data_IF_871537631604
#
_entry.id   IF_871537631604
#
_cell.length_a   1.000
_cell.length_b   1.000
_cell.length_c   1.000
_cell.angle_alpha   90.00
_cell.angle_beta   90.00
_cell.angle_gamma   90.00
#
_symmetry.space_group_name_H-M   'P 1'
#
loop_
_entity.id
_entity.type
_entity.pdbx_description
1 polymer ?
#
# COMPACT_ATOMS: atom_id res chain seq x y z
N UNK A 1 -18.86 -16.78 -7.98
CA UNK A 1 -17.39 -16.89 -8.14
C UNK A 1 -16.80 -17.04 -9.08
N UNK A 2 -17.53 -17.88 -10.14
CA UNK A 2 -16.91 -17.80 -11.43
C UNK A 2 -16.76 -17.04 -12.95
N UNK A 3 -17.79 -16.22 -12.51
CA UNK A 3 -17.97 -15.15 -13.53
C UNK A 3 -17.03 -13.73 -13.14
N UNK A 4 -16.60 -13.67 -12.42
CA UNK A 4 -15.18 -12.55 -11.82
C UNK A 4 -14.26 -12.92 -12.33
N UNK A 5 -13.43 -14.22 -11.96
CA UNK A 5 -12.31 -14.58 -12.52
C UNK A 5 -12.32 -14.68 -14.07
N UNK A 6 -13.25 -14.85 -14.75
CA UNK A 6 -13.12 -15.20 -16.01
C UNK A 6 -13.38 -13.23 -16.96
N UNK A 7 -13.48 -12.81 -15.94
CA UNK A 7 -13.64 -11.01 -16.28
C UNK A 7 -12.09 -10.66 -16.16
N UNK A 8 -11.97 -10.92 -14.95
CA UNK A 8 -10.52 -10.61 -14.53
C UNK A 8 -9.03 -11.28 -15.24
N UNK A 9 -9.57 -12.71 -15.83
CA UNK A 9 -8.54 -13.35 -16.97
C UNK A 9 -8.57 -12.28 -18.19
N UNK A 10 -10.28 -11.87 -18.46
CA UNK A 10 -10.03 -11.41 -19.76
C UNK A 10 -8.99 -9.73 -19.66
N UNK A 11 -9.31 -9.45 -18.86
CA UNK A 11 -8.74 -7.89 -18.60
C UNK A 11 -6.99 -8.05 -18.35
N UNK A 12 -6.68 -9.65 -18.21
CA UNK A 12 -5.09 -9.72 -17.82
C UNK A 12 -4.49 -10.81 -19.36
N UNK A 13 -5.39 -11.24 -19.87
CA UNK A 13 -5.35 -12.20 -21.03
C UNK A 13 -5.16 -11.51 -22.42
N UNK A 14 -5.79 -10.14 -22.23
CA UNK A 14 -5.17 -9.19 -23.87
C UNK A 14 -3.99 -8.58 -23.16
N UNK A 15 -2.87 -8.32 -22.03
CA UNK A 15 -1.64 -7.60 -22.28
C UNK A 15 -1.22 -8.55 -23.17
N UNK A 16 -1.08 -8.43 -24.72
CA UNK A 16 0.00 -9.03 -25.20
C UNK A 16 0.88 -7.77 -25.59
N UNK A 17 1.91 -7.87 -24.67
CA UNK A 17 3.20 -7.08 -24.87
C UNK A 17 3.64 -6.73 -26.21
N UNK A 18 3.12 -5.72 -26.69
CA UNK A 18 3.52 -5.58 -28.21
C UNK A 18 5.05 -5.26 -27.70
N UNK A 19 5.84 -5.74 -27.64
CA UNK A 19 7.49 -5.92 -28.30
C UNK A 19 7.75 -4.77 -29.24
N UNK A 20 7.62 -3.03 -28.41
CA UNK A 20 7.70 -2.13 -29.25
C UNK A 20 8.99 -2.52 -29.95
N UNK A 21 9.37 -1.38 -31.13
CA UNK A 21 10.62 -1.53 -31.85
C UNK A 21 11.72 -0.97 -30.97
N UNK A 22 13.05 -1.46 -30.88
CA UNK A 22 13.81 -1.05 -30.41
C UNK A 22 14.67 -0.45 -31.53
N UNK A 23 14.17 1.39 -31.22
CA UNK A 23 14.56 2.18 -32.57
C UNK A 23 14.48 3.67 -32.35
N UNK A 24 14.05 3.93 -31.28
CA UNK A 24 14.23 5.25 -30.55
C UNK A 24 13.82 5.41 -29.28
N UNK A 25 15.15 6.30 -28.42
CA UNK A 25 14.90 6.61 -27.37
C UNK A 25 13.97 7.38 -26.50
N UNK A 26 13.78 7.38 -25.12
CA UNK A 26 12.28 7.49 -24.83
C UNK A 26 12.33 9.29 -25.31
N UNK A 27 11.19 9.69 -25.72
CA UNK A 27 10.49 11.08 -26.00
C UNK A 27 11.07 12.02 -24.57
N UNK A 28 11.22 13.12 -24.60
CA UNK A 28 11.36 13.76 -23.34
C UNK A 28 10.36 13.68 -22.38
N UNK A 29 9.19 13.95 -23.16
CA UNK A 29 7.94 13.87 -22.67
C UNK A 29 7.28 12.28 -21.76
N UNK A 30 8.06 11.07 -22.42
CA UNK A 30 8.03 9.86 -21.47
C UNK A 30 9.38 9.50 -20.82
N UNK A 31 10.31 10.55 -20.73
CA UNK A 31 11.09 10.38 -19.23
C UNK A 31 10.31 11.49 -18.07
N UNK A 32 9.79 12.24 -18.85
CA UNK A 32 9.05 13.00 -17.30
C UNK A 32 7.84 12.39 -17.13
N UNK A 33 7.44 11.39 -17.83
CA UNK A 33 6.27 10.79 -17.53
C UNK A 33 6.67 9.55 -16.48
N UNK A 34 8.07 8.71 -16.79
CA UNK A 34 8.56 7.92 -15.98
C UNK A 34 8.71 8.06 -14.63
N UNK A 35 9.68 9.75 -14.15
CA UNK A 35 9.73 10.28 -13.20
C UNK A 35 8.63 10.83 -12.63
N UNK A 36 7.44 11.24 -12.77
CA UNK A 36 6.77 12.29 -12.00
C UNK A 36 5.29 11.04 -11.54
N UNK A 37 5.33 10.12 -12.68
CA UNK A 37 3.93 9.46 -12.49
C UNK A 37 4.13 7.96 -12.16
N UNK A 38 4.86 7.42 -12.66
CA UNK A 38 5.85 6.00 -11.91
C UNK A 38 5.90 5.80 -10.74
N UNK A 39 5.19 5.64 -9.95
CA UNK A 39 5.61 5.92 -8.34
C UNK A 39 7.07 4.50 -8.22
N UNK A 40 7.12 4.29 -6.67
CA UNK A 40 8.66 3.88 -6.81
C UNK A 40 9.13 2.51 -7.49
N UNK A 41 9.72 2.97 -8.26
CA UNK A 41 10.13 2.02 -9.57
C UNK A 41 11.60 2.35 -9.00
N UNK A 42 12.46 0.55 -9.61
CA UNK A 42 13.81 0.81 -8.90
C UNK A 42 14.85 2.35 -9.16
N UNK A 43 14.72 2.80 -10.25
CA UNK A 43 15.37 4.37 -10.29
C UNK A 43 14.97 5.17 -8.85
N UNK A 44 16.01 5.91 -8.16
CA UNK A 44 15.96 6.87 -7.09
C UNK A 44 15.45 7.91 -7.64
N UNK A 45 15.48 8.42 -8.42
CA UNK A 45 15.39 9.43 -8.81
C UNK A 45 13.68 9.69 -8.68
N UNK A 46 12.33 9.09 -8.99
CA UNK A 46 11.27 9.81 -8.47
C UNK A 46 11.07 9.43 -7.42
N UNK A 47 11.42 8.69 -6.77
CA UNK A 47 11.64 8.89 -4.82
C UNK A 47 11.88 9.81 -4.42
N UNK A 48 12.66 10.43 -4.46
CA UNK A 48 13.42 11.80 -4.24
C UNK A 48 12.85 12.99 -4.81
N UNK A 49 12.22 12.47 -5.81
CA UNK A 49 10.94 13.82 -6.06
C UNK A 49 9.88 13.65 -5.15
N UNK A 50 9.56 12.72 -5.37
CA UNK A 50 8.35 12.55 -4.13
C UNK A 50 8.74 12.69 -2.67
N UNK A 51 9.78 12.67 -2.39
CA UNK A 51 9.73 13.34 -0.36
C UNK A 51 10.03 14.66 -1.19
N UNK A 52 10.96 14.91 -1.85
CA UNK A 52 10.90 16.33 -1.71
C UNK A 52 9.85 17.27 -1.82
N UNK A 53 8.78 16.57 -2.81
CA UNK A 53 7.37 17.23 -2.93
C UNK A 53 6.35 17.68 -1.91
N UNK A 54 6.68 15.75 -0.70
CA UNK A 54 6.24 15.88 0.35
C UNK A 54 6.85 16.41 1.60
N UNK A 55 7.68 16.98 1.54
CA UNK A 55 8.53 17.46 2.47
C UNK A 55 8.07 18.95 2.24
N UNK A 56 7.89 19.27 0.98
CA UNK A 56 7.63 21.00 0.54
C UNK A 56 6.32 21.10 0.97
N UNK A 57 5.42 19.92 1.13
CA UNK A 57 3.90 20.28 1.12
C UNK A 57 4.14 20.25 3.04
N UNK A 58 4.58 19.17 3.29
CA UNK A 58 4.58 19.27 5.23
C UNK A 58 5.11 20.85 5.59
N UNK A 59 5.86 21.65 5.16
CA UNK A 59 6.43 22.49 5.24
C UNK A 59 5.64 23.59 5.05
N UNK A 60 4.98 23.67 4.39
CA UNK A 60 3.84 24.24 3.18
C UNK A 60 2.22 24.98 4.64
N UNK A 61 2.14 23.26 5.13
CA UNK A 61 1.16 23.13 5.35
C UNK A 61 1.31 23.59 7.63
N UNK A 62 2.61 23.90 7.79
CA UNK A 62 3.55 24.18 9.12
C UNK A 62 3.31 25.76 9.01
N UNK A 63 3.69 26.32 7.64
CA UNK A 63 4.06 27.50 7.70
C UNK A 63 2.46 27.88 7.67
N UNK A 64 1.68 27.75 7.04
CA UNK A 64 0.07 28.09 7.03
C UNK A 64 -0.74 28.15 8.71
N UNK A 65 -0.21 27.01 9.66
CA UNK A 65 -0.54 27.17 10.86
C UNK A 65 0.46 27.76 11.65
N UNK A 66 1.35 28.24 11.45
CA UNK A 66 2.19 28.95 11.88
C UNK A 66 1.84 30.56 11.30
N UNK A 67 1.98 30.90 10.43
CA UNK A 67 1.28 32.31 10.07
C UNK A 67 0.07 33.03 10.96
N UNK A 68 -1.27 31.65 10.95
CA UNK A 68 -2.04 32.22 12.09
C UNK A 68 -1.45 32.84 13.60
N UNK A 69 -0.79 32.51 13.77
CA UNK A 69 -0.18 33.39 15.22
C UNK A 69 0.42 34.56 14.75
N UNK A 70 -0.06 35.78 15.79
CA UNK A 70 0.19 37.03 15.02
C UNK A 70 1.62 37.39 15.47
N UNK A 71 1.90 36.80 16.87
CA UNK A 71 3.83 36.98 17.40
C UNK A 71 4.29 36.52 16.77
N UNK A 72 4.45 35.10 15.52
CA UNK A 72 5.29 34.64 14.94
C UNK A 72 4.97 35.07 13.38
N UNK A 73 4.05 35.75 12.98
CA UNK A 73 3.87 36.58 11.95
C UNK A 73 4.23 37.37 11.42
N UNK A 74 4.42 38.13 12.60
CA UNK A 74 4.73 39.85 12.63
C UNK A 74 6.42 39.82 12.62
N UNK A 75 7.20 38.84 13.05
CA UNK A 75 8.87 38.39 12.80
C UNK A 75 9.21 37.73 11.58
N UNK A 76 8.46 36.55 11.22
CA UNK A 76 8.46 35.78 10.37
C UNK A 76 7.85 36.15 8.85
N UNK A 77 6.99 37.47 8.44
CA UNK A 77 6.19 37.53 7.45
C UNK A 77 7.36 37.10 6.37
N UNK A 78 8.01 37.95 5.96
CA UNK A 78 8.86 38.02 5.03
C UNK A 78 9.40 36.62 4.53
N UNK A 79 9.68 35.59 5.48
CA UNK A 79 10.04 33.96 5.25
C UNK A 79 8.71 33.44 4.90
N UNK A 80 7.62 33.96 5.72
CA UNK A 80 6.28 33.02 4.86
C UNK A 80 6.28 33.49 3.13
N UNK A 81 6.30 34.51 3.38
CA UNK A 81 6.07 35.41 1.68
C UNK A 81 6.59 34.53 1.00
N UNK A 82 8.31 34.08 0.90
CA UNK A 82 8.82 33.86 0.08
C UNK A 82 8.72 31.91 0.24
N UNK A 83 8.28 31.50 1.12
CA UNK A 83 7.86 30.27 1.44
C UNK A 83 6.68 29.84 0.61
N UNK A 84 6.04 31.06 0.51
CA UNK A 84 4.79 30.82 -0.47
C UNK A 84 4.59 30.85 -2.25
N UNK A 85 5.92 32.05 -2.30
CA UNK A 85 6.12 32.05 -3.64
C UNK A 85 7.03 31.09 -4.00
N UNK A 86 7.85 30.48 -3.28
CA UNK A 86 8.58 29.50 -3.93
C UNK A 86 7.96 28.18 -3.69
N UNK A 87 7.33 27.52 -2.90
CA UNK A 87 6.09 26.57 -3.39
C UNK A 87 5.21 26.80 -4.23
N UNK A 88 4.41 27.69 -4.26
CA UNK A 88 3.12 27.77 -5.43
C UNK A 88 4.06 27.69 -6.82
N UNK A 89 4.96 28.66 -7.29
CA UNK A 89 6.32 28.07 -8.06
C UNK A 89 6.24 26.52 -8.51
N UNK A 90 6.99 25.90 -7.45
CA UNK A 90 7.09 24.32 -7.58
C UNK A 90 5.64 24.00 -8.01
N UNK A 91 4.90 23.89 -7.29
CA UNK A 91 3.48 22.82 -7.89
C UNK A 91 2.88 23.56 -8.94
N UNK A 92 2.93 24.92 -9.62
CA UNK A 92 2.60 25.04 -10.63
C UNK A 92 3.40 24.64 -11.85
N UNK A 93 4.21 24.51 -11.69
CA UNK A 93 5.11 23.70 -12.82
C UNK A 93 5.65 22.38 -12.51
N UNK A 94 4.90 21.42 -11.04
CA UNK A 94 4.14 20.41 -11.30
C UNK A 94 3.17 20.04 -11.58
N UNK A 95 2.36 20.96 -11.58
CA UNK A 95 0.99 20.46 -12.31
C UNK A 95 0.64 20.72 -13.94
N UNK A 96 1.84 21.81 -14.59
CA UNK A 96 1.77 21.62 -15.66
C UNK A 96 2.64 20.85 -16.61
N UNK A 97 3.47 20.02 -15.82
CA UNK A 97 4.21 18.86 -16.38
C UNK A 97 3.17 17.45 -16.29
N UNK A 98 2.33 17.53 -15.57
CA UNK A 98 1.66 16.55 -15.54
C UNK A 98 0.20 16.68 -16.37
N UNK A 99 -0.36 18.13 -16.47
CA UNK A 99 -1.22 18.44 -17.66
C UNK A 99 -0.14 17.97 -19.07
N UNK A 100 1.04 17.91 -19.04
CA UNK A 100 1.96 18.42 -20.76
C UNK A 100 1.67 16.71 -20.47
N UNK A 101 2.58 16.10 -20.05
CA UNK A 101 2.44 14.50 -19.92
C UNK A 101 1.01 13.49 -19.83
N UNK A 102 0.10 14.06 -19.56
CA UNK A 102 -1.23 13.50 -19.62
C UNK A 102 -1.32 12.47 -20.53
N UNK A 103 -1.67 12.79 -21.65
CA UNK A 103 -1.77 11.97 -23.06
C UNK A 103 -0.53 10.72 -23.27
N UNK A 104 -0.05 10.26 -21.86
CA UNK A 104 0.59 9.35 -22.58
C UNK A 104 0.48 8.39 -21.08
N UNK A 105 -0.56 8.93 -20.68
CA UNK A 105 -1.28 7.84 -19.21
C UNK A 105 -2.35 7.00 -20.17
N UNK A 106 -2.13 5.45 -19.87
CA UNK A 106 -3.07 4.75 -20.40
C UNK A 106 -4.41 4.56 -20.89
N UNK A 107 -5.03 5.51 -19.51
CA UNK A 107 -6.28 5.59 -20.16
C UNK A 107 -7.20 6.77 -20.99
N UNK A 108 -5.96 7.85 -21.59
CA UNK A 108 -6.34 8.40 -22.74
C UNK A 108 -5.63 7.94 -23.51
N UNK A 109 -4.66 6.82 -23.98
CA UNK A 109 -4.21 6.26 -24.89
C UNK A 109 -5.26 6.35 -25.89
N UNK A 110 -4.62 7.31 -27.35
CA UNK A 110 -5.61 7.31 -28.55
C UNK A 110 -6.93 8.64 -28.72
N UNK A 111 -6.38 9.26 -27.46
CA UNK A 111 -7.05 10.68 -27.50
C UNK A 111 -6.16 11.55 -28.28
N UNK A 112 -6.92 12.74 -28.65
CA UNK A 112 -6.41 14.03 -28.89
C UNK A 112 -5.48 14.39 -27.58
N UNK A 113 -4.26 14.76 -27.56
CA UNK A 113 -3.52 15.43 -26.26
C UNK A 113 -4.21 16.42 -25.77
N UNK A 114 -5.08 17.22 -26.02
CA UNK A 114 -6.06 18.61 -25.61
C UNK A 114 -6.89 17.63 -24.70
N UNK A 115 -7.78 17.12 -25.29
CA UNK A 115 -8.40 15.80 -24.72
C UNK A 115 -8.24 14.77 -23.93
N UNK A 116 -6.98 14.94 -23.76
CA UNK A 116 -6.70 14.19 -22.70
C UNK A 116 -6.11 15.13 -21.52
N UNK A 117 -5.01 15.88 -21.86
CA UNK A 117 -5.31 16.83 -20.78
C UNK A 117 -6.49 17.41 -20.44
N UNK A 118 -7.36 17.89 -20.76
CA UNK A 118 -8.58 18.25 -20.21
C UNK A 118 -9.21 17.35 -19.46
N UNK A 119 -9.50 16.08 -19.78
CA UNK A 119 -10.29 14.71 -18.90
C UNK A 119 -9.23 14.40 -17.52
N UNK A 120 -7.45 14.76 -17.72
CA UNK A 120 -7.05 15.16 -16.79
C UNK A 120 -7.03 15.73 -16.10
N UNK A 121 -7.01 17.03 -16.26
CA UNK A 121 -7.62 18.44 -15.61
C UNK A 121 -8.94 18.21 -14.63
N UNK A 122 -9.62 17.29 -15.18
CA UNK A 122 -10.91 17.05 -14.63
C UNK A 122 -10.81 16.07 -13.01
N UNK A 123 -9.90 15.17 -13.35
CA UNK A 123 -9.91 14.18 -11.93
C UNK A 123 -9.14 14.93 -10.65
N UNK A 124 -9.55 14.25 -9.36
CA UNK A 124 -10.19 14.66 -8.31
C UNK A 124 -8.44 14.93 -7.96
N UNK A 125 -7.29 14.23 -8.71
CA UNK A 125 -6.14 14.83 -8.25
C UNK A 125 -5.76 15.99 -8.79
N UNK A 126 -5.71 16.17 -9.61
CA UNK A 126 -5.71 17.38 -10.75
C UNK A 126 -6.08 18.48 -10.05
N UNK A 127 -7.57 18.43 -9.46
CA UNK A 127 -8.51 19.62 -9.64
C UNK A 127 -7.91 20.06 -7.83
N UNK A 128 -7.34 18.71 -7.34
CA UNK A 128 -6.42 19.29 -5.79
C UNK A 128 -5.29 20.22 -5.94
N UNK A 129 -4.61 19.92 -7.08
CA UNK A 129 -3.12 20.33 -7.69
C UNK A 129 -3.77 21.83 -8.13
N UNK A 130 -4.25 21.79 -9.01
CA UNK A 130 -4.83 23.40 -9.11
C UNK A 130 -5.98 24.04 -7.89
N UNK A 131 -6.46 23.88 -7.26
CA UNK A 131 -7.01 24.28 -5.84
C UNK A 131 -5.69 24.76 -4.89
N UNK A 132 -4.32 24.02 -4.92
CA UNK A 132 -3.85 24.12 -4.02
C UNK A 132 -2.52 25.42 -4.52
N UNK A 133 -2.63 25.68 -6.05
CA UNK A 133 -1.99 26.75 -6.20
C UNK A 133 -3.01 27.97 -6.53
N UNK A 134 -4.60 27.84 -6.84
CA UNK A 134 -4.99 28.96 -6.76
C UNK A 134 -5.29 30.26 -6.10
N UNK A 135 -5.40 29.92 -4.94
CA UNK A 135 -5.79 31.15 -3.75
C UNK A 135 -4.52 32.25 -4.12
N UNK A 136 -3.12 31.77 -4.82
CA UNK A 136 -1.75 32.82 -5.18
C UNK A 136 -2.60 33.38 -6.00
N UNK A 137 -2.68 32.63 -7.27
CA UNK A 137 -3.50 33.99 -8.50
C UNK A 137 -4.79 34.65 -8.44
N UNK A 138 -5.60 34.15 -7.46
CA UNK A 138 -6.94 34.56 -7.42
C UNK A 138 -6.29 36.00 -6.94
N UNK A 139 -5.23 36.26 -5.51
CA UNK A 139 -5.03 37.52 -5.02
C UNK A 139 -4.28 38.65 -6.01
N UNK A 140 -3.86 37.97 -6.93
CA UNK A 140 -3.49 39.11 -7.76
C UNK A 140 -4.58 39.38 -9.32
N UNK A 141 -5.92 38.65 -9.21
CA UNK A 141 -6.84 39.22 -10.06
C UNK A 141 -7.66 40.02 -9.69
N UNK A 142 -8.11 39.92 -8.05
CA UNK A 142 -8.84 40.41 -7.85
C UNK A 142 -8.68 40.24 -6.23
N UNK A 143 -8.78 41.89 -5.91
CA UNK A 143 -8.90 42.23 -4.49
C UNK A 143 -10.22 42.30 -3.71
N UNK A 144 -10.46 40.80 -3.50
CA UNK A 144 -11.44 40.00 -2.26
C UNK A 144 -11.35 40.09 -1.25
N UNK A 145 -11.89 39.56 -0.25
CA UNK A 145 -11.43 39.58 1.44
C UNK A 145 -10.92 38.26 1.71
N UNK A 146 -9.10 38.62 1.26
CA UNK A 146 -7.94 37.73 1.23
C UNK A 146 -8.33 36.40 2.20
N UNK A 147 -8.92 36.84 3.13
CA UNK A 147 -9.07 35.84 4.90
C UNK A 147 -9.75 34.28 4.39
N UNK A 148 -10.67 34.72 3.76
CA UNK A 148 -11.48 33.12 2.91
C UNK A 148 -10.72 32.34 2.22
N UNK A 149 -9.73 33.44 1.56
CA UNK A 149 -8.52 32.56 0.35
C UNK A 149 -7.44 31.93 1.04
N UNK A 150 -6.73 32.20 2.19
CA UNK A 150 -6.20 31.54 3.10
C UNK A 150 -6.26 30.37 3.78
N UNK A 151 -7.87 30.11 3.89
CA UNK A 151 -8.31 28.50 3.90
C UNK A 151 -7.89 27.70 2.84
N UNK A 152 -8.21 27.83 1.63
CA UNK A 152 -7.90 27.10 0.87
C UNK A 152 -6.18 27.10 0.23
N UNK A 153 -5.51 27.44 1.48
CA UNK A 153 -3.89 27.54 1.03
C UNK A 153 -3.90 25.77 1.93
N UNK A 154 -4.50 25.78 2.89
CA UNK A 154 -4.87 24.05 3.30
C UNK A 154 -5.65 23.18 2.65
N UNK A 155 -5.50 23.33 1.63
CA UNK A 155 -5.81 21.89 0.61
C UNK A 155 -4.63 21.45 -0.25
N UNK A 156 -3.63 22.19 0.13
CA UNK A 156 -2.15 21.63 -0.36
C UNK A 156 -1.49 20.45 0.54
N UNK A 157 -2.85 20.62 1.95
CA UNK A 157 -2.14 18.76 2.66
C UNK A 157 -3.23 17.74 1.55
N UNK A 158 -4.16 17.92 0.70
CA UNK A 158 -4.81 16.58 0.27
C UNK A 158 -3.77 16.45 -1.18
N UNK A 159 -2.75 17.05 -1.67
CA UNK A 159 -1.64 16.43 -2.47
C UNK A 159 -1.27 15.77 -1.96
N UNK A 160 -0.88 15.41 -0.59
CA UNK A 160 -0.50 14.08 -0.04
C UNK A 160 -1.17 13.08 -0.25
N UNK A 161 -2.49 13.05 -0.67
CA UNK A 161 -3.06 11.83 -0.68
C UNK A 161 -2.86 11.19 -2.70
N UNK A 162 -2.07 11.60 -3.41
CA UNK A 162 -1.58 11.44 -4.57
C UNK A 162 -0.02 10.63 -3.75
N UNK A 163 0.76 10.32 -3.00
CA UNK A 163 2.06 10.42 -2.62
C UNK A 163 1.44 9.11 -1.88
N UNK A 164 0.62 8.82 -1.10
CA UNK A 164 0.29 8.02 0.19
C UNK A 164 -0.17 6.70 -0.97
N UNK A 165 0.33 5.31 -0.68
CA UNK A 165 -0.04 4.45 -1.39
C UNK A 165 -1.18 3.82 -0.29
N UNK A 166 -1.15 3.54 0.67
CA UNK A 166 -2.36 3.74 1.92
C UNK A 166 -3.78 4.41 1.46
N UNK A 167 -3.62 5.48 1.37
CA UNK A 167 -5.00 6.06 1.07
C UNK A 167 -5.28 6.17 -0.46
N UNK A 168 -4.55 5.52 -1.04
CA UNK A 168 -4.69 5.54 -2.29
C UNK A 168 -5.61 3.94 -2.44
N UNK A 169 -5.33 3.13 -1.37
CA UNK A 169 -5.95 1.67 -1.02
C UNK A 169 -6.96 1.92 -0.02
N UNK A 170 -7.20 3.02 0.46
CA UNK A 170 -8.16 3.79 1.60
C UNK A 170 -9.13 3.87 0.72
N UNK A 171 -9.21 5.03 -0.38
CA UNK A 171 -10.20 5.33 -1.32
C UNK A 171 -10.40 4.42 -2.22
N UNK A 172 -9.55 3.38 -2.86
CA UNK A 172 -10.54 2.05 -3.39
C UNK A 172 -11.42 1.23 -2.68
N UNK A 173 -11.06 1.16 -1.27
CA UNK A 173 -12.31 0.13 -0.54
C UNK A 173 -13.26 0.79 -0.31
N UNK A 174 -13.00 2.36 -0.08
CA UNK A 174 -13.99 3.23 0.23
C UNK A 174 -15.12 3.52 -1.34
N UNK A 175 -14.87 3.30 -2.20
CA UNK A 175 -15.40 3.37 -3.46
C UNK A 175 -15.78 2.21 -4.33
N UNK A 176 -15.71 0.83 -3.83
CA UNK A 176 -15.94 -0.29 -3.81
C UNK A 176 -17.02 -0.58 -2.89
N UNK A 177 -17.04 0.13 -1.87
CA UNK A 177 -18.34 -0.07 -0.92
C UNK A 177 -19.21 1.26 -0.91
N UNK A 178 -19.10 2.13 -1.53
CA UNK A 178 -20.00 3.09 -1.64
C UNK A 178 -21.48 3.05 -1.73
N UNK A 179 -21.93 1.88 -1.93
CA UNK A 179 -23.14 2.00 -2.20
C UNK A 179 -23.69 1.34 -0.63
N UNK A 180 -22.63 0.67 0.25
CA UNK A 180 -23.12 -0.10 1.36
C UNK A 180 -23.06 1.09 2.40
N UNK A 181 -22.17 1.91 2.07
CA UNK A 181 -21.23 3.29 2.86
C UNK A 181 -22.51 4.14 2.96
N UNK A 182 -23.41 4.53 1.57
CA UNK A 182 -24.71 5.31 1.75
C UNK A 182 -25.36 4.95 1.99
N UNK A 183 -26.01 3.68 2.18
CA UNK A 183 -26.88 2.96 3.44
C UNK A 183 -26.76 3.09 4.47
N UNK A 184 -25.52 2.72 5.13
CA UNK A 184 -25.58 2.99 6.75
C UNK A 184 -25.71 4.51 7.02
N UNK A 185 -25.08 5.69 5.76
CA UNK A 185 -25.50 7.17 6.03
C UNK A 185 -26.87 7.60 6.59
N UNK A 186 -27.46 7.08 5.51
CA UNK A 186 -29.09 7.32 5.12
C UNK A 186 -29.72 6.64 6.33
N UNK A 187 -29.54 5.66 6.70
CA UNK A 187 -30.28 4.62 8.53
C UNK A 187 -29.60 5.69 9.31
N UNK A 188 -28.57 6.10 9.46
CA UNK A 188 -27.50 6.86 10.65
C UNK A 188 -28.74 8.30 10.75
N UNK A 189 -29.02 8.73 9.30
CA UNK A 189 -29.33 10.20 9.38
C UNK A 189 -31.02 9.72 10.01
N UNK A 190 -31.75 9.04 9.03
CA UNK A 190 -33.11 7.92 9.77
C UNK A 190 -32.85 8.26 11.17
N UNK A 191 -32.46 7.63 11.80
CA UNK A 191 -32.58 7.41 13.51
C UNK A 191 -31.76 8.91 14.12
N UNK A 192 -31.01 9.66 13.33
CA UNK A 192 -30.74 10.92 14.02
C UNK A 192 -31.87 11.34 13.88
N UNK A 193 -32.95 11.21 12.99
CA UNK A 193 -34.00 12.51 12.81
C UNK A 193 -35.07 11.61 13.77
N UNK A 194 -35.38 10.63 14.18
CA UNK A 194 -36.47 9.94 14.82
C UNK A 194 -35.88 10.17 16.34
N UNK A 195 -34.67 9.85 16.81
CA UNK A 195 -33.99 10.14 17.94
C UNK A 195 -34.20 11.98 18.58
N UNK A 196 -33.89 13.17 17.75
CA UNK A 196 -33.86 14.04 17.91
C UNK A 196 -35.45 14.44 18.11
N UNK A 197 -36.37 14.12 17.20
CA UNK A 197 -37.56 14.18 17.33
C UNK A 197 -38.30 13.70 18.72
N UNK A 198 -37.98 12.25 19.35
CA UNK A 198 -38.62 11.72 20.24
C UNK A 198 -37.55 12.61 21.54
N UNK A 199 -36.92 13.02 21.49
CA UNK A 199 -36.12 13.61 22.88
C UNK A 199 -36.62 15.36 22.34
N UNK A 200 -37.22 15.78 21.67
CA UNK A 200 -37.85 17.04 21.91
C UNK A 200 -39.23 16.41 22.11
N UNK A 201 -40.05 15.75 21.87
CA UNK A 201 -41.56 15.12 22.37
C UNK A 201 -41.15 14.89 23.93
N UNK A 202 -40.21 14.33 24.24
CA UNK A 202 -40.24 13.75 25.76
C UNK A 202 -39.73 14.74 26.74
N UNK A 203 -39.24 15.84 26.58
CA UNK A 203 -38.08 17.04 26.62
C UNK A 203 -38.83 18.26 26.86
N UNK A 204 -38.97 18.73 25.65
CA UNK A 204 -40.00 20.12 25.44
C UNK A 204 -40.67 20.79 26.71
N UNK A 205 -40.91 20.34 27.28
CA UNK A 205 -42.28 20.81 28.46
C UNK A 205 -41.06 21.21 29.47
N UNK A 206 -40.44 20.44 30.19
CA UNK A 206 -39.42 20.20 31.44
C UNK A 206 -37.89 21.21 30.62
N UNK A 207 -37.72 21.32 29.50
CA UNK A 207 -36.78 22.00 29.18
C UNK A 207 -36.55 22.68 27.76
N UNK A 208 -37.99 23.66 27.56
CA UNK A 208 -37.84 24.38 26.66
C UNK A 208 -36.56 25.02 26.27
N UNK A 209 -35.64 25.67 26.89
CA UNK A 209 -34.44 26.41 26.25
C UNK A 209 -33.50 25.45 25.38
N UNK A 210 -33.58 24.42 25.95
CA UNK A 210 -32.55 23.57 25.32
C UNK A 210 -32.93 21.84 24.44
N UNK A 211 -34.42 22.03 24.67
CA UNK A 211 -34.78 20.92 23.82
C UNK A 211 -36.25 21.75 22.88
N UNK A 212 -36.38 23.25 22.83
CA UNK A 212 -37.32 23.99 22.34
C UNK A 212 -37.92 23.91 21.12
N UNK A 213 -37.03 22.73 20.17
CA UNK A 213 -36.85 22.67 18.86
C UNK A 213 -36.48 21.57 18.39
N UNK A 214 -37.21 20.76 16.99
CA UNK A 214 -36.64 19.17 16.96
C UNK A 214 -35.40 19.53 16.41
N UNK A 215 -34.63 20.67 15.40
CA UNK A 215 -33.44 21.01 15.26
C UNK A 215 -32.31 21.12 16.97
N UNK A 216 -32.38 21.54 17.73
CA UNK A 216 -32.04 21.31 19.00
C UNK A 216 -32.18 19.39 19.20
N UNK A 217 -33.03 18.88 19.44
CA UNK A 217 -33.04 17.71 19.56
C UNK A 217 -32.07 17.03 18.78
N UNK A 218 -31.88 17.49 17.67
CA UNK A 218 -31.22 16.54 16.34
C UNK A 218 -29.57 16.49 16.89
N UNK A 219 -29.31 17.96 16.91
CA UNK A 219 -28.14 17.92 17.88
C UNK A 219 -27.41 17.49 18.84
N UNK A 220 -28.30 17.03 20.10
CA UNK A 220 -28.75 15.97 20.94
C UNK A 220 -28.10 14.91 20.23
N UNK A 221 -29.06 14.34 19.20
CA UNK A 221 -28.78 13.18 18.55
C UNK A 221 -27.63 13.04 18.07
N UNK A 222 -27.02 13.78 17.42
CA UNK A 222 -26.21 13.79 16.95
C UNK A 222 -25.00 13.31 17.34
N UNK A 223 -24.66 14.40 18.63
CA UNK A 223 -23.43 14.78 19.51
C UNK A 223 -23.54 12.86 20.57
N UNK A 224 -24.80 12.14 21.03
CA UNK A 224 -25.37 11.25 21.62
C UNK A 224 -24.87 10.06 20.77
N UNK A 225 -25.22 9.74 19.58
CA UNK A 225 -25.51 9.34 18.24
C UNK A 225 -23.72 8.71 17.85
N UNK A 226 -23.03 10.04 17.81
CA UNK A 226 -21.64 9.80 17.37
C UNK A 226 -20.98 9.63 18.83
N UNK A 227 -21.25 9.17 19.80
CA UNK A 227 -20.46 9.28 20.88
C UNK A 227 -19.74 9.99 21.56
N UNK A 228 -19.95 10.96 21.30
CA UNK A 228 -19.26 12.73 21.20
C UNK A 228 -19.57 12.72 22.88
N UNK A 229 -20.67 12.74 22.82
CA UNK A 229 -20.93 13.42 24.18
C UNK A 229 -20.60 14.79 24.93
N UNK A 230 -20.41 15.61 24.52
CA UNK A 230 -20.02 17.23 25.09
C UNK A 230 -20.58 17.32 26.26
N UNK A 231 -21.73 16.77 26.39
CA UNK A 231 -22.56 17.55 27.86
C UNK A 231 -22.90 18.22 28.39
N UNK A 232 -22.86 19.37 26.84
CA UNK A 232 -23.95 20.20 26.95
C UNK A 232 -25.44 20.15 26.95
N UNK A 233 -26.12 19.26 26.42
CA UNK A 233 -27.35 19.27 26.77
C UNK A 233 -27.23 17.54 27.27
N UNK A 234 -28.62 17.52 28.13
CA UNK A 234 -28.63 16.27 28.55
C UNK A 234 -30.01 15.78 29.28
N UNK A 235 -31.04 14.38 28.93
CA UNK A 235 -32.44 14.67 29.70
C UNK A 235 -31.95 14.14 31.06
N UNK A 236 -33.48 15.57 31.34
CA UNK A 236 -33.72 15.39 32.79
C UNK A 236 -34.46 14.26 33.22
N UNK A 237 -35.57 14.30 32.47
CA UNK A 237 -36.92 13.49 32.80
C UNK A 237 -36.30 11.76 32.41
N UNK A 238 -37.20 10.82 32.95
CA UNK A 238 -37.06 9.67 33.06
C UNK A 238 -37.18 8.80 31.98
N UNK A 239 -38.33 9.69 31.08
CA UNK A 239 -38.39 9.21 29.37
C UNK A 239 -37.28 9.38 29.05
N UNK A 240 -37.08 10.43 28.87
CA UNK A 240 -35.73 11.18 28.15
C UNK A 240 -34.76 10.43 28.62
N UNK A 241 -34.17 10.06 29.33
CA UNK A 241 -32.98 8.87 29.98
C UNK A 241 -33.38 7.83 29.24
N UNK A 242 -34.76 6.97 29.54
CA UNK A 242 -34.57 5.66 29.08
C UNK A 242 -34.71 5.48 27.18
N UNK A 243 -34.88 6.85 26.66
CA UNK A 243 -34.90 7.41 25.26
C UNK A 243 -33.18 7.27 24.90
N UNK A 244 -32.34 7.98 25.67
CA UNK A 244 -31.17 8.31 25.73
C UNK A 244 -30.57 6.74 25.42
N UNK A 245 -30.98 6.10 26.78
CA UNK A 245 -30.06 4.36 26.67
C UNK A 245 -30.06 3.97 25.25
N UNK A 246 -31.60 3.81 25.00
CA UNK A 246 -31.81 2.97 23.79
C UNK A 246 -31.11 3.77 22.65
N UNK A 247 -30.64 4.98 22.46
CA UNK A 247 -30.43 5.75 21.30
C UNK A 247 -28.91 5.83 21.40
N UNK A 248 -28.40 5.40 22.68
CA UNK A 248 -26.82 5.37 22.74
C UNK A 248 -26.46 3.69 22.34
N UNK A 249 -27.04 2.38 22.70
CA UNK A 249 -27.02 1.22 22.55
C UNK A 249 -27.15 1.24 20.36
N UNK A 250 -28.42 1.85 19.73
CA UNK A 250 -28.33 2.13 18.46
C UNK A 250 -27.05 2.96 17.53
N UNK A 251 -26.60 3.52 18.32
CA UNK A 251 -25.48 4.68 18.13
C UNK A 251 -24.10 3.82 18.22
N UNK A 252 -24.13 2.74 18.84
CA UNK A 252 -22.92 2.02 18.71
C UNK A 252 -22.92 1.13 17.91
N UNK A 253 -24.06 0.66 17.68
CA UNK A 253 -24.46 -0.68 16.84
C UNK A 253 -24.26 -0.08 15.09
N UNK A 254 -24.55 1.11 15.16
CA UNK A 254 -24.91 1.43 13.56
C UNK A 254 -23.14 2.23 13.31
N UNK A 255 -22.61 2.77 14.20
CA UNK A 255 -21.10 2.92 13.84
C UNK A 255 -20.39 2.13 13.49
N UNK A 256 -20.60 0.99 14.00
CA UNK A 256 -19.90 -0.46 14.01
C UNK A 256 -19.69 -0.99 12.30
N UNK A 257 -20.91 -0.70 12.01
CA UNK A 257 -21.23 -1.20 10.24
C UNK A 257 -20.19 -0.68 9.67
N UNK A 258 -20.54 0.94 9.08
CA UNK A 258 -19.44 1.61 8.12
C UNK A 258 -18.19 1.02 8.60
N UNK A 259 -17.56 1.39 9.87
CA UNK A 259 -16.32 1.10 9.99
C UNK A 259 -15.78 -0.93 10.10
N UNK A 260 -16.65 -1.49 10.24
CA UNK A 260 -16.71 -2.98 9.47
C UNK A 260 -16.25 -3.06 8.33
N UNK A 261 -17.64 -2.31 7.29
CA UNK A 261 -17.61 -2.42 6.00
C UNK A 261 -16.25 -1.66 5.94
N UNK A 262 -15.67 -0.98 5.85
CA UNK A 262 -14.28 0.17 5.55
C UNK A 262 -12.97 -0.92 5.80
N UNK A 263 -12.90 -1.35 7.05
CA UNK A 263 -11.88 -2.46 7.92
C UNK A 263 -12.04 -3.50 6.43
N UNK A 264 -12.87 -4.32 6.32
CA UNK A 264 -13.13 -5.64 5.49
C UNK A 264 -12.77 -5.08 4.04
N UNK A 265 -13.22 -4.07 3.32
CA UNK A 265 -12.91 -3.66 2.12
C UNK A 265 -11.23 -3.79 2.01
N UNK A 266 -10.84 -2.62 3.16
CA UNK A 266 -9.26 -2.07 2.92
C UNK A 266 -8.18 -3.53 3.17
N UNK A 267 -8.83 -4.25 4.28
CA UNK A 267 -7.89 -5.81 4.43
C UNK A 267 -8.30 -6.60 2.61
N UNK A 268 -9.20 -6.63 2.16
CA UNK A 268 -9.17 -6.79 0.68
C UNK A 268 -8.48 -6.45 0.27
N UNK A 269 -8.35 -5.33 -0.52
CA UNK A 269 -8.11 -4.43 -1.27
C UNK A 269 -6.48 -4.44 -0.74
N UNK A 270 -5.86 -4.71 0.46
CA UNK A 270 -4.54 -4.71 0.68
C UNK A 270 -4.39 -6.16 0.15
N UNK A 271 -4.87 -7.23 0.73
CA UNK A 271 -4.52 -9.12 0.08
C UNK A 271 -4.59 -9.04 -1.01
N UNK A 272 -5.40 -8.56 -1.83
CA UNK A 272 -5.03 -8.39 -3.44
C UNK A 272 -4.21 -7.98 -3.94
N UNK A 273 -3.84 -6.76 -3.54
CA UNK A 273 -2.28 -6.20 -3.84
C UNK A 273 -1.46 -7.29 -3.92
N UNK A 274 -1.20 -7.61 -2.57
CA UNK A 274 -0.15 -8.85 -2.33
C UNK A 274 -0.45 -10.17 -3.14
N UNK A 275 -1.28 -10.57 -3.19
CA UNK A 275 -1.99 -11.59 -4.38
C UNK A 275 -1.30 -11.20 -5.76
N UNK A 276 -2.09 -10.25 -6.53
CA UNK A 276 -1.25 -9.55 -7.65
C UNK A 276 0.15 -9.57 -7.45
N UNK A 277 0.90 -8.92 -6.93
CA UNK A 277 2.41 -9.17 -7.02
C UNK A 277 3.14 -10.39 -6.74
N UNK A 278 2.23 -11.35 -5.81
CA UNK A 278 2.86 -12.66 -5.74
C UNK A 278 3.03 -12.89 -6.97
N UNK A 279 1.69 -13.00 -7.48
CA UNK A 279 1.42 -13.91 -9.18
C UNK A 279 2.56 -13.76 -9.76
N UNK A 280 2.65 -12.05 -10.19
CA UNK A 280 3.60 -11.64 -10.69
C UNK A 280 5.06 -11.68 -10.66
N UNK A 281 5.24 -12.97 -9.43
CA UNK A 281 6.54 -13.23 -9.24
C UNK A 281 6.85 -14.36 -9.37
N UNK A 282 6.19 -15.15 -9.31
CA UNK A 282 5.51 -17.02 -9.28
C UNK A 282 5.97 -16.92 -10.53
N UNK A 283 5.13 -15.82 -11.54
CA UNK A 283 5.61 -16.38 -12.84
C UNK A 283 6.71 -16.06 -13.69
N UNK A 284 7.45 -15.27 -12.81
CA UNK A 284 9.23 -15.19 -12.93
C UNK A 284 9.85 -16.13 -12.79
N UNK A 285 9.58 -17.17 -12.36
CA UNK A 285 10.31 -18.30 -11.66
C UNK A 285 10.02 -19.27 -12.93
N UNK A 286 11.18 -19.84 -13.22
CA UNK A 286 11.32 -20.77 -13.96
C UNK A 286 10.48 -22.01 -13.74
N UNK A 287 11.02 -22.52 -12.97
CA UNK A 287 10.33 -23.65 -11.93
C UNK A 287 8.97 -23.65 -11.66
N UNK A 288 8.07 -22.46 -11.81
CA UNK A 288 6.76 -22.30 -12.02
C UNK A 288 5.68 -22.51 -13.52
N UNK A 289 6.93 -22.09 -14.61
CA UNK A 289 6.44 -21.22 -15.66
C UNK A 289 5.39 -22.22 -16.60
N UNK A 290 5.35 -23.55 -16.23
CA UNK A 290 4.17 -24.92 -16.84
C UNK A 290 2.94 -25.27 -15.89
N UNK A 291 3.00 -24.35 -14.87
CA UNK A 291 1.77 -24.41 -14.00
C UNK A 291 0.62 -23.45 -14.48
N UNK A 292 -0.42 -24.13 -14.74
CA UNK A 292 -1.90 -23.38 -15.17
C UNK A 292 -2.49 -22.42 -14.13
N UNK A 293 -3.59 -21.99 -14.23
CA UNK A 293 -4.13 -20.73 -13.20
C UNK A 293 -4.39 -21.09 -12.35
N UNK A 294 -4.98 -22.63 -11.82
CA UNK A 294 -5.69 -22.98 -10.60
C UNK A 294 -4.52 -23.30 -9.92
N UNK A 295 -3.75 -24.07 -10.22
CA UNK A 295 -2.51 -24.85 -9.86
C UNK A 295 -1.52 -23.68 -9.09
N UNK A 296 -0.86 -22.14 -9.74
CA UNK A 296 -0.24 -21.03 -8.95
C UNK A 296 -1.42 -20.92 -8.08
N UNK A 297 -2.37 -20.87 -8.02
CA UNK A 297 -3.53 -19.90 -7.16
C UNK A 297 -3.07 -20.87 -5.36
N UNK A 298 -3.02 -22.29 -6.14
CA UNK A 298 -3.00 -22.86 -4.85
C UNK A 298 -1.41 -22.73 -3.92
N UNK A 299 -0.52 -22.73 -5.01
CA UNK A 299 1.18 -22.86 -4.47
C UNK A 299 1.04 -21.07 -3.34
N UNK A 300 0.67 -20.62 -4.50
CA UNK A 300 0.76 -19.24 -3.85
C UNK A 300 0.04 -18.84 -2.27
N UNK A 301 -1.00 -19.65 -2.14
CA UNK A 301 -1.13 -19.86 -0.54
C UNK A 301 -0.29 -20.29 0.33
N UNK A 302 1.15 -20.57 -0.18
CA UNK A 302 1.80 -21.18 0.48
C UNK A 302 3.44 -20.43 0.65
N UNK A 303 3.41 -19.52 -0.48
CA UNK A 303 4.36 -18.37 -0.61
C UNK A 303 4.22 -16.89 -0.14
N UNK A 304 4.95 -16.17 0.94
CA UNK A 304 5.29 -15.57 1.27
C UNK A 304 5.98 -14.44 0.15
N UNK A 305 5.23 -13.21 0.07
CA UNK A 305 6.53 -12.17 -0.76
C UNK A 305 7.32 -11.32 0.39
N UNK A 306 8.88 -11.19 0.04
CA UNK A 306 8.98 -10.12 1.15
C UNK A 306 10.44 -9.55 0.17
N UNK A 307 10.67 -7.71 0.78
CA UNK A 307 11.05 -7.52 0.35
C UNK A 307 12.33 -6.98 1.51
N UNK A 308 13.62 -6.53 0.48
CA UNK A 308 14.56 -7.53 1.12
C UNK A 308 15.58 -5.55 0.70
N UNK A 309 15.94 -4.86 1.19
CA UNK A 309 16.56 -3.58 0.69
C UNK A 309 18.19 -4.04 -0.06
N UNK A 310 18.98 -3.47 -0.04
CA UNK A 310 20.56 -3.24 -0.72
C UNK A 310 21.36 -3.46 0.96
N UNK A 311 22.12 -4.52 0.84
CA UNK A 311 22.93 -4.59 2.00
C UNK A 311 21.99 -5.31 2.95
N UNK A 312 21.00 -5.43 2.88
CA UNK A 312 20.09 -6.73 3.81
C UNK A 312 20.52 -8.05 4.41
N UNK A 313 20.45 -8.13 4.74
CA UNK A 313 21.26 -9.92 5.25
C UNK A 313 19.50 -10.42 5.85
N UNK A 314 19.72 -11.45 4.35
CA UNK A 314 18.50 -12.49 4.03
C UNK A 314 18.54 -14.03 5.27
N UNK A 315 19.78 -14.10 5.35
CA UNK A 315 19.57 -15.43 6.22
C UNK A 315 21.29 -15.52 6.47
N UNK A 316 21.62 -15.82 7.57
CA UNK A 316 22.67 -16.04 8.52
C UNK A 316 23.34 -17.74 8.29
N UNK A 317 24.43 -17.65 7.87
CA UNK A 317 25.05 -19.22 8.14
C UNK A 317 25.12 -19.43 9.68
N UNK A 318 24.90 -20.94 9.93
CA UNK A 318 24.96 -21.54 11.13
C UNK A 318 23.01 -21.29 12.04
N UNK A 319 22.22 -20.74 11.15
CA UNK A 319 20.88 -20.25 11.52
C UNK A 319 20.35 -21.58 11.36
N UNK A 320 19.12 -21.76 11.82
CA UNK A 320 18.28 -22.95 11.45
C UNK A 320 17.18 -23.22 10.18
N UNK A 321 17.68 -24.00 9.13
CA UNK A 321 16.61 -23.43 8.23
C UNK A 321 15.07 -23.51 8.41
N UNK A 322 14.38 -22.75 8.08
CA UNK A 322 13.27 -22.58 8.60
C UNK A 322 12.06 -22.74 6.92
N UNK A 323 12.85 -22.00 6.00
CA UNK A 323 12.47 -21.33 4.83
C UNK A 323 13.55 -22.00 3.77
N UNK A 324 12.45 -22.03 2.42
CA UNK A 324 13.60 -21.66 1.39
C UNK A 324 12.95 -20.39 0.80
N UNK A 325 14.05 -19.76 -0.59
CA UNK A 325 13.78 -18.52 -1.11
C UNK A 325 13.64 -18.32 -2.50
N UNK A 326 12.87 -17.72 -3.31
CA UNK A 326 12.75 -18.06 -5.10
C UNK A 326 12.83 -16.79 -5.36
N UNK A 327 13.98 -15.99 -5.74
CA UNK A 327 14.50 -14.37 -6.44
C UNK A 327 13.35 -13.94 -7.43
N UNK A 328 12.55 -13.56 -6.95
CA UNK A 328 11.66 -12.70 -8.27
C UNK A 328 11.60 -11.75 -9.02
N UNK A 329 12.90 -10.75 -8.14
CA UNK A 329 13.55 -9.66 -8.96
C UNK A 329 14.77 -9.29 -8.38
N UNK A 330 16.17 -8.61 -8.63
CA UNK A 330 17.49 -8.39 -8.13
C UNK A 330 18.64 -9.49 -7.42
N UNK A 331 19.80 -9.38 -7.50
CA UNK A 331 20.45 -9.97 -7.12
C UNK A 331 20.64 -10.16 -5.66
N UNK A 332 21.03 -11.42 -5.41
CA UNK A 332 21.37 -11.53 -3.84
C UNK A 332 23.11 -12.23 -4.02
N UNK A 333 23.98 -12.18 -2.85
CA UNK A 333 24.75 -12.75 -2.86
C UNK A 333 25.30 -13.45 -1.91
N UNK A 334 25.67 -14.82 -1.90
CA UNK A 334 26.14 -15.90 -1.09
C UNK A 334 27.24 -16.09 -0.63
N UNK A 335 28.07 -16.14 0.90
CA UNK A 335 28.91 -16.06 1.21
C UNK A 335 29.27 -17.54 2.17
N UNK A 336 29.85 -18.38 1.54
CA UNK A 336 30.26 -19.39 1.94
C UNK A 336 31.96 -19.78 2.49
N UNK A 337 32.50 -20.73 3.12
CA UNK A 337 33.85 -20.16 3.69
C UNK A 337 34.90 -20.18 2.43
N UNK A 338 35.01 -18.93 1.93
CA UNK A 338 36.30 -18.54 1.35
C UNK A 338 35.66 -18.19 -0.05
N UNK A 339 34.19 -18.69 -0.76
CA UNK A 339 33.74 -18.22 -1.86
C UNK A 339 32.31 -17.52 -1.68
N UNK A 340 32.05 -16.69 -2.87
CA UNK A 340 31.15 -15.84 -2.98
C UNK A 340 29.62 -15.99 -4.10
N UNK A 341 29.24 -16.77 -3.75
CA UNK A 341 28.05 -17.04 -5.68
C UNK A 341 26.98 -16.18 -5.26
N UNK A 342 26.82 -15.30 -6.44
CA UNK A 342 25.43 -14.41 -6.95
C UNK A 342 24.53 -15.05 -7.40
N UNK A 343 23.68 -15.15 -7.27
CA UNK A 343 22.03 -15.20 -7.52
C UNK A 343 21.06 -14.26 -7.90
N UNK A 344 20.52 -14.63 -9.40
CA UNK A 344 19.59 -13.25 -9.42
C UNK A 344 18.44 -13.75 -9.71
N UNK A 345 17.58 -13.33 -10.53
CA UNK A 345 15.67 -13.09 -11.09
C UNK A 345 15.82 -15.11 -11.94
N UNK A 346 15.20 -15.45 -10.77
CA UNK A 346 14.71 -16.86 -11.53
C UNK A 346 15.56 -17.57 -11.04
N UNK A 347 16.28 -17.34 -9.75
CA UNK A 347 17.13 -18.19 -9.12
C UNK A 347 16.44 -18.30 -8.09
N UNK A 348 16.72 -19.57 -7.05
CA UNK A 348 16.06 -19.76 -5.77
C UNK A 348 17.31 -20.00 -4.73
N UNK A 349 17.04 -20.49 -3.34
CA UNK A 349 18.40 -20.92 -2.03
C UNK A 349 17.62 -21.36 -1.51
N UNK A 350 18.54 -22.01 -0.13
CA UNK A 350 18.25 -22.51 0.98
C UNK A 350 17.29 -23.90 0.62
N UNK A 351 16.99 -24.34 -0.35
CA UNK A 351 16.55 -25.94 -0.62
C UNK A 351 17.16 -26.81 -0.33
N UNK A 352 18.55 -27.07 -0.08
CA UNK A 352 19.12 -28.23 0.96
C UNK A 352 19.27 -28.08 2.15
N UNK A 353 18.90 -27.06 2.61
CA UNK A 353 19.19 -26.96 4.55
C UNK A 353 17.76 -27.26 4.45
N UNK A 354 16.81 -27.16 3.83
CA UNK A 354 15.56 -27.45 4.44
C UNK A 354 15.02 -28.97 4.26
N UNK A 355 15.93 -29.29 3.21
CA UNK A 355 15.51 -30.73 2.18
C UNK A 355 16.74 -31.58 3.36
N UNK A 356 17.50 -31.16 4.19
CA UNK A 356 17.88 -31.86 4.73
C UNK A 356 17.98 -31.57 6.67
N UNK A 357 17.14 -30.85 6.83
CA UNK A 357 16.43 -30.10 8.27
C UNK A 357 18.07 -29.95 8.60
N UNK A 358 19.23 -29.39 8.06
CA UNK A 358 20.25 -28.84 8.42
C UNK A 358 20.27 -26.85 8.41
N UNK A 359 21.75 -26.86 9.05
CA UNK A 359 21.33 -25.42 9.48
C UNK A 359 22.11 -24.47 8.17
N UNK A 360 22.01 -23.40 8.14
CA UNK A 360 22.28 -22.61 6.51
C UNK A 360 24.00 -22.90 6.51
N UNK A 361 23.71 -22.95 5.40
CA UNK A 361 25.68 -23.28 4.70
C UNK A 361 26.23 -21.96 4.51
N UNK A 362 25.53 -20.85 4.33
CA UNK A 362 26.09 -19.63 3.77
C UNK A 362 25.30 -18.19 4.28
N UNK A 363 25.68 -17.20 4.42
CA UNK A 363 24.84 -16.37 4.50
C UNK A 363 24.93 -15.22 3.48
N UNK A 364 23.82 -14.98 3.57
CA UNK A 364 22.94 -14.39 2.11
C UNK A 364 22.65 -13.09 2.40
N UNK A 365 23.22 -11.97 1.85
CA UNK A 365 23.23 -10.72 1.29
C UNK A 365 22.46 -9.99 0.26
N UNK A 366 21.65 -9.01 0.30
CA UNK A 366 20.89 -8.56 -0.55
C UNK A 366 22.17 -7.44 -1.45
N UNK A 367 22.48 -7.77 -2.57
CA UNK A 367 23.29 -6.87 -3.52
C UNK A 367 22.24 -5.55 -4.02
N UNK A 368 21.26 -5.86 -4.53
CA UNK A 368 20.63 -4.67 -4.86
C UNK A 368 19.26 -4.57 -3.83
N UNK A 369 17.88 -4.11 -4.24
CA UNK A 369 16.29 -4.26 -3.68
C UNK A 369 16.28 -5.99 -4.20
N UNK A 370 15.87 -6.73 -3.49
CA UNK A 370 15.63 -8.12 -3.72
C UNK A 370 14.35 -8.06 -3.49
N UNK A 371 13.09 -8.65 -4.36
CA UNK A 371 12.02 -9.19 -4.06
C UNK A 371 11.96 -10.83 -4.24
N UNK A 372 11.70 -11.21 -3.02
CA UNK A 372 11.76 -13.07 -2.83
C UNK A 372 10.49 -13.41 -2.15
N UNK A 373 10.20 -14.09 -2.93
CA UNK A 373 9.05 -15.20 -2.59
C UNK A 373 9.72 -16.60 -1.47
N UNK A 374 8.86 -16.55 -0.04
CA UNK A 374 9.60 -17.20 1.12
C UNK A 374 8.24 -18.36 0.92
N UNK A 375 9.02 -19.41 1.30
CA UNK A 375 8.14 -21.14 1.53
C UNK A 375 8.57 -21.81 2.41
N UNK A 376 8.41 -21.92 3.47
CA UNK A 376 8.28 -22.44 4.92
C UNK A 376 8.84 -23.78 4.67
N UNK A 377 9.46 -24.27 5.63
CA UNK A 377 9.91 -25.83 5.39
C UNK A 377 8.33 -27.04 5.76
N UNK A 378 7.54 -26.46 6.41
CA UNK A 378 6.43 -27.00 6.54
C UNK A 378 5.65 -27.11 5.59
N UNK A 379 5.28 -25.79 4.68
CA UNK A 379 4.70 -25.04 3.42
C UNK A 379 5.62 -26.18 2.50
N UNK A 380 7.04 -25.77 2.23
CA UNK A 380 7.10 -27.17 1.25
C UNK A 380 7.24 -28.38 1.49
N UNK A 381 6.64 -29.43 2.51
CA UNK A 381 6.52 -30.47 2.86
C UNK A 381 5.34 -30.60 1.91
N UNK A 382 4.57 -29.78 2.58
CA UNK A 382 2.44 -29.83 2.01
C UNK A 382 2.88 -29.65 0.64
N UNK A 383 3.81 -28.82 -0.38
CA UNK A 383 3.99 -28.51 -1.65
C UNK A 383 4.51 -30.20 -2.47
N UNK A 384 5.49 -30.38 -1.64
CA UNK A 384 6.10 -32.20 -1.73
C UNK A 384 4.95 -32.95 -2.45
N UNK A 385 3.95 -33.02 -1.28
CA UNK A 385 3.00 -34.02 -1.12
C UNK A 385 2.12 -34.14 -2.15
N UNK A 386 1.16 -32.81 -2.01
CA UNK A 386 0.43 -32.29 -3.36
C UNK A 386 0.74 -32.17 -4.62
N UNK A 387 2.01 -32.31 -4.78
CA UNK A 387 3.03 -31.81 -6.16
C UNK A 387 4.17 -32.49 -6.64
N UNK A 388 4.17 -33.75 -6.43
CA UNK A 388 5.57 -34.58 -6.81
C UNK A 388 6.03 -33.67 -8.28
N UNK A 389 5.72 -33.53 -9.39
CA UNK A 389 6.67 -33.30 -10.17
C UNK A 389 7.28 -31.94 -9.87
N UNK A 390 6.92 -31.03 -9.08
CA UNK A 390 7.50 -30.13 -8.40
C UNK A 390 8.90 -30.40 -7.64
N UNK A 391 8.50 -31.22 -6.80
CA UNK A 391 9.59 -31.98 -5.59
C UNK A 391 10.47 -32.49 -7.14
N UNK A 392 10.09 -32.85 -7.73
CA UNK A 392 11.30 -33.74 -8.55
C UNK A 392 12.35 -32.55 -9.03
N UNK A 393 11.91 -31.51 -9.73
CA UNK A 393 12.46 -30.64 -10.30
C UNK A 393 13.35 -30.12 -9.63
N UNK A 394 13.27 -29.91 -8.27
CA UNK A 394 13.46 -28.97 -6.95
C UNK A 394 14.90 -30.17 -6.65
N UNK A 395 14.46 -31.18 -6.60
CA UNK A 395 15.63 -32.40 -5.79
C UNK A 395 16.29 -32.40 -7.03
N UNK A 396 16.30 -32.21 -8.17
CA UNK A 396 17.21 -32.24 -9.41
C UNK A 396 18.25 -31.17 -9.72
N UNK A 397 17.41 -30.20 -9.21
CA UNK A 397 18.26 -28.55 -9.32
C UNK A 397 19.21 -28.92 -7.80
N UNK A 398 18.62 -29.68 -7.14
CA UNK A 398 19.30 -29.38 -5.14
C UNK A 398 20.58 -30.63 -5.84
N UNK A 399 20.07 -31.77 -6.50
CA UNK A 399 21.29 -32.52 -6.76
C UNK A 399 22.73 -31.91 -7.36
N UNK A 400 22.16 -31.24 -9.00
CA UNK A 400 22.95 -30.69 -9.53
C UNK A 400 23.68 -29.43 -8.67
N UNK A 401 23.16 -29.06 -7.65
CA UNK A 401 24.53 -27.81 -7.57
C UNK A 401 24.63 -28.29 -6.33
N UNK A 402 24.44 -29.57 -5.38
CA UNK A 402 25.52 -30.40 -4.33
C UNK A 402 26.67 -31.03 -5.44
N UNK A 403 25.97 -31.62 -6.24
CA UNK A 403 26.74 -32.19 -7.56
C UNK A 403 28.29 -31.24 -8.16
N UNK A 404 27.99 -29.87 -8.34
CA UNK A 404 29.01 -29.26 -8.74
C UNK A 404 29.60 -28.29 -7.28
N UNK A 405 29.09 -28.65 -5.63
CA UNK A 405 29.89 -28.03 -4.90
C UNK A 405 30.28 -29.46 -4.32
N UNK A 406 30.43 -31.08 -4.49
CA UNK A 406 31.18 -31.67 -4.44
C UNK A 406 32.34 -31.81 -5.85
N UNK A 407 31.65 -31.66 -7.16
CA UNK A 407 32.96 -31.46 -8.17
C UNK A 407 33.73 -30.61 -8.49
N UNK A 408 33.55 -29.48 -7.66
CA UNK A 408 34.87 -28.15 -7.05
C UNK A 408 35.54 -28.46 -6.16
N UNK A 409 35.32 -29.72 -5.21
CA UNK A 409 36.13 -30.30 -4.51
C UNK A 409 36.88 -31.28 -4.81
N UNK A 410 38.04 -30.93 -6.02
CA UNK A 410 39.22 -32.01 -6.65
C UNK A 410 40.17 -31.34 -5.37
N UNK A 411 39.98 -32.55 -4.58
CA UNK A 411 41.15 -32.40 -3.64
C UNK A 411 40.54 -33.21 -2.71
N UNK A 412 40.80 -34.38 -2.62
CA UNK A 412 41.35 -35.43 -1.32
C UNK A 412 40.58 -34.73 0.14
N UNK A 413 39.37 -35.78 0.39
CA UNK A 413 39.47 -36.65 1.93
C UNK A 413 37.86 -36.96 2.24
N UNK A 414 37.60 -38.36 1.92
CA UNK A 414 36.34 -38.80 2.46
C UNK A 414 36.74 -39.57 4.07
N UNK A 415 37.04 -39.48 4.67
CA UNK A 415 38.08 -39.79 5.87
C UNK A 415 37.30 -38.96 7.25
N UNK A 416 36.76 -38.00 7.30
CA UNK A 416 36.06 -37.34 8.86
C UNK A 416 35.13 -37.53 8.86
N UNK A 417 34.03 -37.43 7.93
CA UNK A 417 32.85 -37.92 8.12
C UNK A 417 31.81 -39.37 7.81
N UNK A 418 33.07 -40.10 7.58
CA UNK A 418 32.51 -41.51 8.03
C UNK A 418 33.08 -41.92 9.77
N UNK A 419 34.28 -41.54 10.33
CA UNK A 419 34.48 -41.81 11.44
C UNK A 419 33.41 -41.04 12.58
N UNK A 420 33.17 -40.09 12.24
CA UNK A 420 31.67 -39.58 13.53
C UNK A 420 30.75 -40.25 13.19
N UNK A 421 30.90 -41.21 12.04
CA UNK A 421 28.81 -41.71 12.42
C UNK A 421 29.57 -43.28 12.81
N UNK A 422 30.62 -43.87 13.13
CA UNK A 422 30.61 -45.15 13.67
C UNK A 422 31.06 -45.00 15.07
N UNK A 423 31.82 -44.16 15.72
CA UNK A 423 31.97 -43.60 16.83
C UNK A 423 30.43 -43.46 17.81
N UNK A 424 29.42 -42.76 16.89
CA UNK A 424 28.02 -42.15 17.87
C UNK A 424 27.39 -43.67 17.40
N UNK A 425 27.70 -45.00 16.96
CA UNK A 425 26.76 -46.15 17.01
C UNK A 425 27.64 -47.35 18.38
N UNK A 426 28.99 -47.30 18.32
CA UNK A 426 29.52 -47.88 19.40
C UNK A 426 29.53 -47.78 20.70
N UNK A 427 28.83 -46.53 21.11
CA UNK A 427 28.48 -45.80 22.24
C UNK A 427 26.90 -46.65 23.08
N UNK A 428 26.59 -47.13 22.09
CA UNK A 428 24.68 -47.56 22.66
C UNK A 428 24.89 -48.97 23.01
N UNK A 429 26.14 -49.84 22.94
CA UNK A 429 26.02 -51.53 22.94
C UNK A 429 26.98 -51.52 23.73
N UNK A 430 26.69 -50.80 24.89
CA UNK A 430 27.53 -51.25 26.49
C UNK A 430 26.68 -51.08 27.57
#
# INVERSE_FOLDING_TARGET
MRGWFAALFAAIGETKRRSHPRGKGPTARRAAFEIIEEGPSDRVLPSVVDAFLVTLIAVNVVAVCLETVPSIYDRYKTLFIVIEIVSVAIFTVEYAIRLWVAPEHMPYSGMKPNAARLRYALTPYAIIDLLAIMPFYLTFLMPWDLRLLRIFRLVRFFKLARYSTGLRSLSRAVRSEWRALTACLIIMAGLILVAGALMYAAEHTAQPDVFGSIPQGLWWAVVTLTTVGYGDVVPVTVGGKMLGGVVMLFGLAMFALPIGIVATAFAQEVHRREFVVTWSMVARVPLFSNLDASEIADIMTLLKAQTVPPGGTISRRGEPAEAMYFIASGEVELTLKGETLRLGAGDFFGEVAVLRKSRRSATVTAVTRVNLLTLSADDFRTLMDRRPDIADSIKTIAAERVGKERVMRGGDLISEELELAEDTDAGKKG
#
